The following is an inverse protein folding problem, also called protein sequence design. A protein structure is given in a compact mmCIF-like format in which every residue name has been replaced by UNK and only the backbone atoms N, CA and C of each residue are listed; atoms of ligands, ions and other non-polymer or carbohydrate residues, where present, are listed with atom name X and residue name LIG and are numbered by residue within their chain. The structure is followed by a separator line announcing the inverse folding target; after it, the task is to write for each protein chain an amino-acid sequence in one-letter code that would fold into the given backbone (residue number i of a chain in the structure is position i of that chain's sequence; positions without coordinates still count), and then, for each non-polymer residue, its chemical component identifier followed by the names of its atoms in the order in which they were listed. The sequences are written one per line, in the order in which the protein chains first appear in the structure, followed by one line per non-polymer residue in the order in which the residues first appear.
data_IF_208012528258
#
_entry.id   IF_208012528258
#
_cell.length_a   1.000
_cell.length_b   1.000
_cell.length_c   1.000
_cell.angle_alpha   90.00
_cell.angle_beta   90.00
_cell.angle_gamma   90.00
#
_symmetry.space_group_name_H-M   'P 1'
#
loop_
_entity.id
_entity.type
_entity.pdbx_description
1 polymer ?
#
# COMPACT_ATOMS: atom_id res chain seq x y z
N UNK A 1 -4.08 -12.45 -6.71
CA UNK A 1 -4.00 -11.60 -5.49
C UNK A 1 -3.62 -10.20 -6.06
N UNK A 2 -4.34 -9.21 -5.36
CA UNK A 2 -4.30 -7.77 -5.48
C UNK A 2 -2.95 -6.73 -4.80
N UNK A 3 -2.24 -5.93 -5.06
CA UNK A 3 -1.29 -5.38 -4.54
C UNK A 3 -1.52 -3.60 -4.50
N UNK A 4 -0.89 -2.97 -3.20
CA UNK A 4 -0.97 -1.68 -3.32
C UNK A 4 0.33 -1.52 -3.00
N UNK A 5 0.57 -0.32 -3.63
CA UNK A 5 2.31 0.29 -3.15
C UNK A 5 1.59 1.62 -2.93
N UNK A 6 1.85 2.66 -1.63
CA UNK A 6 1.41 3.72 -1.41
C UNK A 6 2.54 4.01 -0.65
N UNK A 7 3.13 5.33 -1.57
CA UNK A 7 4.20 6.46 -1.15
C UNK A 7 3.92 7.21 -0.52
N UNK A 8 4.79 7.49 0.88
CA UNK A 8 4.53 8.65 1.44
C UNK A 8 6.20 9.57 1.64
N UNK A 9 6.28 10.81 1.06
CA UNK A 9 7.33 11.76 1.26
C UNK A 9 7.56 11.89 2.56
N UNK A 10 6.46 11.88 3.27
CA UNK A 10 6.47 12.90 4.48
C UNK A 10 6.27 11.76 6.03
N UNK A 11 5.88 10.48 6.03
CA UNK A 11 5.48 9.36 6.28
C UNK A 11 7.25 9.32 7.37
N UNK A 12 7.28 9.02 8.71
CA UNK A 12 8.13 9.07 9.58
C UNK A 12 9.17 7.72 8.90
N UNK A 13 10.35 7.32 9.18
CA UNK A 13 10.84 6.07 9.62
C UNK A 13 11.63 5.53 10.64
N UNK A 14 10.97 6.22 11.97
CA UNK A 14 11.56 6.00 13.15
C UNK A 14 10.00 6.20 14.07
N UNK A 15 9.98 4.62 14.43
CA UNK A 15 8.61 4.58 15.58
C UNK A 15 8.76 5.37 16.49
N UNK A 16 9.67 6.43 17.11
CA UNK A 16 9.30 7.32 18.19
C UNK A 16 9.13 8.39 17.50
N UNK A 17 9.25 8.61 16.20
CA UNK A 17 8.37 10.21 15.84
C UNK A 17 6.74 10.01 15.38
N UNK A 18 6.31 8.51 15.79
CA UNK A 18 4.94 8.43 15.69
C UNK A 18 4.45 8.42 16.79
N UNK A 19 3.79 10.44 17.18
CA UNK A 19 3.33 10.49 18.15
C UNK A 19 1.83 10.26 18.62
N UNK A 20 1.11 10.80 19.51
CA UNK A 20 -0.35 10.57 19.80
C UNK A 20 -1.17 11.55 18.42
N UNK A 21 -0.62 12.77 18.10
CA UNK A 21 -1.24 13.33 16.68
C UNK A 21 -0.23 12.69 15.31
N UNK A 22 -1.59 11.71 14.87
CA UNK A 22 -0.97 11.21 13.14
C UNK A 22 -1.33 12.04 12.41
N UNK A 23 -1.23 13.74 12.52
CA UNK A 23 -1.49 14.32 11.72
C UNK A 23 0.00 14.76 11.28
N UNK A 24 0.22 15.36 12.57
CA UNK A 24 1.73 16.42 12.22
C UNK A 24 2.92 14.68 12.25
N UNK A 25 2.69 13.84 12.95
CA UNK A 25 3.51 12.74 12.43
C UNK A 25 3.77 12.84 10.99
N UNK A 26 3.86 13.74 10.40
CA UNK A 26 4.04 13.20 8.89
C UNK A 26 2.95 12.93 7.90
N UNK A 27 1.65 12.91 8.51
CA UNK A 27 0.80 12.79 7.72
C UNK A 27 0.85 10.32 7.65
N UNK A 28 0.91 10.43 8.71
CA UNK A 28 0.92 8.56 9.09
C UNK A 28 -0.15 8.44 9.27
N UNK A 29 -1.11 9.20 9.50
CA UNK A 29 -2.99 9.24 9.36
C UNK A 29 -3.31 8.39 8.02
N UNK A 30 -2.62 8.96 6.73
CA UNK A 30 -3.21 8.79 5.07
C UNK A 30 -2.91 7.57 5.32
N UNK A 31 -1.11 7.18 6.01
CA UNK A 31 -0.84 5.31 5.70
C UNK A 31 -2.04 4.65 6.80
N UNK A 32 -2.04 4.70 7.62
CA UNK A 32 -3.49 4.22 8.72
C UNK A 32 -4.26 3.73 7.71
N UNK A 33 -4.79 4.91 7.74
CA UNK A 33 -6.20 4.96 6.70
C UNK A 33 -5.85 3.94 5.30
N UNK A 34 -5.12 4.27 4.69
CA UNK A 34 -5.08 3.10 3.46
C UNK A 34 -4.86 1.71 3.76
N UNK A 35 -3.64 1.31 5.37
CA UNK A 35 -3.97 0.02 5.99
C UNK A 35 -5.46 -0.52 5.88
N UNK A 36 -6.23 0.55 6.54
CA UNK A 36 -7.65 0.15 6.68
C UNK A 36 -8.43 -0.34 5.48
N UNK A 37 -7.91 0.82 4.22
CA UNK A 37 -9.20 0.46 2.91
C UNK A 37 -8.62 -0.65 2.70
N UNK A 38 -7.02 -0.93 2.49
CA UNK A 38 -6.93 -2.22 2.14
C UNK A 38 -7.34 -3.16 2.57
N UNK A 39 -7.35 -3.77 3.95
CA UNK A 39 -7.85 -5.13 4.52
C UNK A 39 -8.92 -5.13 4.91
N UNK A 40 -9.79 -4.15 5.73
CA UNK A 40 -11.07 -4.36 6.39
C UNK A 40 -12.24 -4.08 5.81
N UNK A 41 -13.46 -5.09 5.70
CA UNK A 41 -14.81 -5.32 5.09
C UNK A 41 -14.83 -4.92 6.30
N UNK A 42 -16.00 -4.93 6.46
CA UNK A 42 -17.32 -4.48 7.80
C UNK A 42 -17.28 -5.84 9.01
N UNK A 43 -17.15 -7.23 8.25
CA UNK A 43 -17.25 -8.30 8.86
C UNK A 43 -15.87 -9.06 8.86
N UNK A 44 -15.06 -9.10 7.99
CA UNK A 44 -14.05 -9.61 8.03
C UNK A 44 -12.50 -8.94 7.19
N UNK A 45 -11.28 -9.62 7.19
CA UNK A 45 -10.30 -8.95 6.53
C UNK A 45 -10.22 -9.32 5.41
N UNK A 46 -9.72 -8.79 4.56
CA UNK A 46 -9.05 -9.36 2.68
C UNK A 46 -8.13 -10.14 3.26
N UNK A 47 -7.64 -11.48 3.03
CA UNK A 47 -6.92 -12.29 2.47
C UNK A 47 -6.24 -11.96 1.11
N UNK A 48 -7.03 -11.95 0.00
CA UNK A 48 -6.73 -11.40 -1.60
C UNK A 48 -6.00 -10.22 -1.66
N UNK A 49 -5.29 -9.67 -0.95
CA UNK A 49 -4.84 -8.06 -0.41
C UNK A 49 -3.26 -8.06 0.02
N UNK A 50 -2.38 -7.70 -0.83
CA UNK A 50 -1.06 -7.02 0.21
C UNK A 50 -0.59 -5.52 -0.18
N UNK A 51 -0.28 -5.10 0.55
CA UNK A 51 0.38 -3.36 1.16
C UNK A 51 1.92 -3.14 0.72
N UNK A 52 2.68 -2.76 -0.11
CA UNK A 52 3.49 -2.07 0.69
C UNK A 52 3.95 -0.73 0.96
N UNK A 53 3.85 -0.33 1.70
CA UNK A 53 3.86 1.34 2.32
C UNK A 53 5.77 1.30 2.30
N UNK A 54 5.69 2.87 1.57
CA UNK A 54 7.09 3.28 1.21
C UNK A 54 7.29 4.64 2.22
N UNK A 55 7.79 4.86 3.55
CA UNK A 55 8.09 5.45 4.09
C UNK A 55 9.45 6.49 3.71
N UNK A 56 9.80 7.58 3.46
CA UNK A 56 10.71 8.49 2.46
C UNK A 56 11.00 9.88 3.56
N UNK A 57 10.40 9.99 4.62
CA UNK A 57 10.33 11.05 5.64
C UNK A 57 11.54 10.90 6.39
N UNK A 58 11.68 11.75 7.82
CA UNK A 58 12.83 11.38 8.44
C UNK A 58 12.61 10.58 9.26
N UNK A 59 14.00 10.08 10.17
CA UNK A 59 15.14 10.30 9.92
C UNK A 59 15.81 9.95 8.81
N UNK A 60 15.71 8.36 8.70
CA UNK A 60 16.37 7.40 8.22
C UNK A 60 15.64 6.54 6.67
N UNK A 61 15.19 7.61 5.80
CA UNK A 61 14.84 7.11 4.18
C UNK A 61 15.41 6.18 3.39
N UNK A 62 14.57 4.51 2.90
CA UNK A 62 13.58 4.78 2.71
C UNK A 62 13.55 3.47 3.61
N UNK A 63 12.11 3.35 4.15
CA UNK A 63 11.78 2.40 4.43
C UNK A 63 10.62 1.29 4.14
N UNK A 64 10.84 0.49 3.50
CA UNK A 64 9.77 -0.88 3.02
C UNK A 64 9.09 -1.24 4.25
N UNK A 65 8.08 -0.90 4.22
CA UNK A 65 7.19 -2.01 5.14
C UNK A 65 6.08 -3.14 4.35
N UNK A 66 6.12 -4.05 4.20
CA UNK A 66 5.23 -5.06 3.38
C UNK A 66 4.32 -5.77 4.47
N UNK A 67 3.37 -5.63 3.95
CA UNK A 67 1.84 -5.97 4.86
C UNK A 67 1.25 -7.38 4.15
N UNK A 68 1.01 -8.10 4.40
CA UNK A 68 0.28 -9.09 4.15
C UNK A 68 -0.52 -10.28 5.17
N UNK A 69 -2.17 -9.77 5.58
CA UNK A 69 -2.39 -10.80 6.56
C UNK A 69 -2.70 -11.76 6.00
N UNK A 70 -2.87 -12.39 7.01
CA UNK A 70 -3.12 -14.22 6.78
C UNK A 70 -2.20 -14.88 5.60
N UNK A 71 -1.72 -15.84 6.09
CA UNK A 71 -1.42 -17.12 5.62
C UNK A 71 -1.94 -18.28 6.44
N UNK A 72 -3.06 -19.53 6.01
CA UNK A 72 -3.29 -20.34 6.24
C UNK A 72 -3.03 -20.53 7.93
N UNK A 73 -3.75 -20.29 8.51
CA UNK A 73 -4.06 -20.83 9.84
C UNK A 73 -2.97 -19.56 10.81
N UNK A 74 -2.60 -18.89 10.75
CA UNK A 74 -1.17 -18.05 11.23
C UNK A 74 -2.19 -16.79 11.29
N UNK A 75 -2.68 -16.50 12.27
CA UNK A 75 -3.78 -14.86 11.84
C UNK A 75 -2.32 -13.62 12.62
N UNK A 76 -1.76 -13.07 12.18
CA UNK A 76 -1.00 -11.92 12.53
C UNK A 76 -2.21 -10.56 12.87
N UNK A 77 -2.91 -10.26 12.34
CA UNK A 77 -4.44 -9.68 12.34
C UNK A 77 -5.62 -9.71 13.04
N UNK A 78 -5.91 -11.20 13.07
CA UNK A 78 -6.95 -11.65 13.36
C UNK A 78 -7.65 -11.10 14.72
N UNK A 79 -6.87 -10.06 15.56
CA UNK A 79 -7.04 -9.62 17.40
C UNK A 79 -6.96 -8.37 16.54
N UNK A 80 -6.50 -7.40 15.73
CA UNK A 80 -6.25 -6.18 15.40
C UNK A 80 -7.56 -5.81 15.81
N UNK A 81 -8.04 -4.99 16.62
CA UNK A 81 -9.60 -3.74 16.17
C UNK A 81 -9.29 -3.19 15.38
N UNK A 82 -10.08 -2.40 14.39
CA UNK A 82 -10.43 -2.08 13.61
C UNK A 82 -10.27 -0.84 14.44
N UNK A 83 -9.18 -0.18 15.09
CA UNK A 83 -9.22 1.39 14.91
C UNK A 83 -7.26 2.10 14.81
N UNK A 84 -7.62 3.33 14.32
CA UNK A 84 -6.51 3.87 14.08
C UNK A 84 -5.49 3.81 15.13
N UNK A 85 -5.64 3.99 16.04
CA UNK A 85 -4.84 3.91 17.52
C UNK A 85 -3.86 1.93 17.38
N UNK A 86 -5.01 1.16 16.75
CA UNK A 86 -4.05 -0.11 16.76
C UNK A 86 -2.96 -0.34 15.71
N UNK A 87 -3.90 0.02 14.39
CA UNK A 87 -3.13 0.44 12.82
C UNK A 87 -1.71 1.31 13.44
N UNK A 88 -1.76 1.94 13.91
CA UNK A 88 -0.55 3.24 13.81
C UNK A 88 0.47 2.54 15.01
N UNK A 89 -0.13 1.52 16.11
CA UNK A 89 0.71 0.97 17.20
C UNK A 89 1.03 -0.14 16.26
N UNK A 90 1.01 -0.69 15.29
CA UNK A 90 1.57 -2.02 14.77
C UNK A 90 2.73 -1.22 13.31
N UNK A 91 2.19 0.14 12.71
CA UNK A 91 3.12 0.65 12.21
C UNK A 91 4.52 1.17 13.36
N UNK A 92 4.36 1.79 13.75
CA UNK A 92 5.10 2.03 14.68
C UNK A 92 6.21 0.91 15.62
N UNK A 93 5.16 -0.11 15.69
CA UNK A 93 6.40 -1.31 15.96
C UNK A 93 6.83 -1.98 15.02
N UNK A 94 6.78 -1.74 14.02
CA UNK A 94 7.72 -2.18 12.87
C UNK A 94 8.54 -1.09 12.84
N UNK A 95 8.79 -0.33 12.49
CA UNK A 95 9.55 0.83 12.69
C UNK A 95 10.16 0.87 13.64
N UNK A 96 10.19 0.20 14.79
CA UNK A 96 11.04 0.29 16.07
C UNK A 96 12.14 -0.90 16.09
N UNK A 97 11.07 -2.23 15.27
CA UNK A 97 12.42 -3.52 14.73
C UNK A 97 12.93 -3.50 13.66
N UNK A 98 12.72 -2.47 13.14
CA UNK A 98 13.62 -2.21 11.87
C UNK A 98 15.51 -2.32 12.12
N UNK A 99 15.87 -3.08 11.52
CA UNK A 99 17.77 -3.10 11.71
C UNK A 99 18.35 -3.16 10.06
N UNK A 100 19.35 -2.31 10.18
CA UNK A 100 20.07 -2.08 8.76
C UNK A 100 20.88 -3.79 8.41
N UNK A 101 20.76 -3.77 7.17
CA UNK A 101 21.17 -4.52 6.36
C UNK A 101 20.25 -5.85 5.82
N UNK A 102 18.84 -6.13 6.99
CA UNK A 102 17.89 -6.90 7.20
C UNK A 102 16.89 -6.48 6.97
N UNK A 103 15.90 -7.76 5.93
CA UNK A 103 14.67 -8.09 5.72
C UNK A 103 14.20 -9.19 6.80
N UNK A 104 13.59 -8.32 7.50
CA UNK A 104 13.07 -8.53 8.80
C UNK A 104 11.33 -8.72 9.18
N UNK A 105 10.90 -10.07 9.75
CA UNK A 105 9.38 -10.34 9.97
C UNK A 105 9.46 -9.88 10.96
N UNK A 106 8.45 -8.99 11.15
CA UNK A 106 8.32 -8.33 12.05
C UNK A 106 6.78 -8.72 13.25
N UNK A 107 5.86 -9.43 12.10
CA UNK A 107 4.73 -10.42 12.83
C UNK A 107 4.70 -11.12 11.74
N UNK A 108 3.82 -12.67 11.73
CA UNK A 108 3.52 -13.49 10.34
C UNK A 108 2.82 -12.42 9.66
N UNK A 109 3.49 -12.35 8.42
CA UNK A 109 3.10 -11.78 7.16
C UNK A 109 3.27 -10.23 7.39
N UNK A 110 4.50 -9.42 8.33
CA UNK A 110 4.37 -8.23 8.37
C UNK A 110 6.07 -8.02 8.36
N UNK A 111 6.71 -7.42 7.15
CA UNK A 111 8.24 -7.35 6.99
C UNK A 111 8.73 -5.86 6.59
N UNK A 112 9.93 -5.72 7.63
CA UNK A 112 10.11 -4.09 7.34
C UNK A 112 11.89 -4.49 6.89
N UNK A 113 12.03 -3.59 6.07
CA UNK A 113 13.58 -3.26 5.60
C UNK A 113 13.51 -1.72 4.64
N UNK A 114 15.19 -1.95 4.67
CA UNK A 114 15.71 -0.77 3.88
C UNK A 114 15.79 -1.42 2.44
N UNK A 115 14.83 -0.08 1.59
CA UNK A 115 14.43 -0.38 0.36
C UNK A 115 13.62 0.57 -0.86
N UNK A 116 14.50 1.11 -1.63
CA UNK A 116 13.85 2.16 -2.48
C UNK A 116 12.60 1.88 -3.20
N UNK A 117 11.79 3.17 -3.49
CA UNK A 117 10.56 2.60 -4.37
C UNK A 117 10.64 2.38 -5.81
N UNK A 118 12.05 2.53 -6.64
CA UNK A 118 11.83 1.86 -7.53
C UNK A 118 12.10 0.58 -7.25
N UNK A 119 13.33 0.15 -6.54
CA UNK A 119 13.59 -1.15 -6.38
C UNK A 119 12.47 -2.30 -6.04
N UNK A 120 11.41 -1.85 -5.53
CA UNK A 120 9.81 -2.45 -4.47
C UNK A 120 9.26 -2.68 -6.13
N UNK A 121 9.50 -1.38 -7.12
CA UNK A 121 8.86 -2.03 -8.44
C UNK A 121 8.78 -2.68 -9.17
N UNK A 122 10.22 -2.62 -8.99
CA UNK A 122 11.59 -3.40 -10.03
C UNK A 122 10.93 -4.93 -9.72
N UNK A 123 11.17 -4.82 -8.69
CA UNK A 123 11.00 -6.36 -8.13
C UNK A 123 9.47 -7.21 -8.42
N UNK A 124 8.12 -6.11 -8.50
CA UNK A 124 6.94 -6.55 -8.42
C UNK A 124 7.00 -7.14 -10.04
N UNK A 125 7.29 -5.94 -10.86
CA UNK A 125 7.23 -6.27 -12.15
C UNK A 125 8.20 -7.39 -12.38
N UNK A 126 9.36 -7.56 -12.23
CA UNK A 126 10.00 -8.79 -12.74
C UNK A 126 9.47 -10.69 -11.52
N UNK A 127 8.65 -10.33 -10.64
CA UNK A 127 7.90 -11.37 -9.81
C UNK A 127 6.31 -11.33 -11.30
N UNK A 128 6.49 -10.80 -12.37
CA UNK A 128 5.54 -10.87 -13.27
C UNK A 128 3.85 -9.99 -13.26
N UNK A 129 3.99 -9.26 -12.08
CA UNK A 129 3.01 -8.04 -11.77
C UNK A 129 2.70 -7.44 -13.03
N UNK A 130 1.36 -7.00 -12.69
CA UNK A 130 0.98 -6.04 -13.62
C UNK A 130 1.15 -4.75 -12.99
N UNK A 131 1.52 -4.13 -13.30
CA UNK A 131 2.03 -2.79 -12.97
C UNK A 131 1.05 -1.35 -13.20
N UNK A 132 0.62 -0.81 -12.58
CA UNK A 132 -0.77 0.60 -12.73
C UNK A 132 -0.46 0.98 -11.75
N UNK A 133 -0.30 2.80 -12.38
CA UNK A 133 0.07 3.56 -11.48
C UNK A 133 -1.31 5.02 -11.51
N UNK A 134 -1.35 4.83 -10.57
CA UNK A 134 -2.98 6.18 -10.15
C UNK A 134 -2.44 7.49 -10.44
N UNK A 135 -2.81 7.89 -12.11
CA UNK A 135 -2.47 9.10 -13.13
C UNK A 135 -4.06 9.62 -13.18
N UNK A 136 -3.87 11.06 -12.73
CA UNK A 136 -5.54 11.80 -13.67
C UNK A 136 -6.17 11.73 -14.50
N UNK A 137 -5.15 11.34 -15.63
CA UNK A 137 -5.27 11.41 -17.25
C UNK A 137 -5.27 10.11 -17.54
N UNK A 138 -4.93 9.09 -16.97
CA UNK A 138 -4.52 7.63 -17.23
C UNK A 138 -6.25 6.97 -17.80
N UNK A 139 -6.24 5.95 -18.08
CA UNK A 139 -7.40 5.13 -18.65
C UNK A 139 -8.20 5.31 -17.45
N UNK A 140 -9.36 5.09 -17.30
CA UNK A 140 -10.51 4.72 -15.82
C UNK A 140 -10.38 3.31 -15.91
N UNK A 141 -10.37 2.85 -14.96
CA UNK A 141 -10.22 1.45 -14.13
C UNK A 141 -11.27 1.07 -14.83
N UNK A 142 -12.52 1.40 -14.90
CA UNK A 142 -14.14 1.11 -15.16
C UNK A 142 -14.01 -0.09 -16.35
N UNK A 143 -13.00 0.89 -17.57
CA UNK A 143 -12.75 0.78 -18.93
C UNK A 143 -11.45 -0.30 -19.17
N UNK A 144 -10.85 -0.21 -18.45
CA UNK A 144 -9.15 -0.66 -18.72
C UNK A 144 -8.73 -2.07 -18.47
N UNK A 145 -8.14 -2.33 -18.92
CA UNK A 145 -8.07 -4.28 -19.18
C UNK A 145 -7.03 -4.45 -17.85
N UNK A 146 -7.33 -4.91 -16.82
CA UNK A 146 -7.14 -5.13 -15.62
C UNK A 146 -6.48 -6.81 -15.67
N UNK A 147 -5.83 -7.06 -15.60
CA UNK A 147 -4.78 -8.18 -15.57
C UNK A 147 -4.69 -8.85 -14.25
N UNK A 148 -4.67 -10.15 -14.25
CA UNK A 148 -4.01 -10.61 -13.22
C UNK A 148 -3.00 -10.53 -12.37
N UNK A 149 -2.80 -10.61 -10.80
CA UNK A 149 -2.13 -10.33 -10.05
C UNK A 149 -1.70 -8.62 -9.70
N UNK A 150 -2.81 -7.68 -10.35
CA UNK A 150 -2.34 -5.99 -10.26
C UNK A 150 -1.96 -5.55 -8.86
N UNK A 151 -0.94 -4.48 -10.03
CA UNK A 151 -0.11 -3.79 -8.85
C UNK A 151 -0.63 -2.41 -8.67
N UNK A 152 -1.24 -1.89 -7.71
CA UNK A 152 -1.81 -0.23 -8.08
C UNK A 152 -0.62 0.55 -7.22
N UNK A 153 -0.04 1.25 -7.69
CA UNK A 153 0.85 2.39 -7.61
C UNK A 153 0.23 3.87 -7.04
N UNK A 154 0.56 4.30 -5.97
CA UNK A 154 -0.03 5.93 -5.54
C UNK A 154 0.40 6.25 -4.39
N UNK A 155 0.77 7.66 -4.73
CA UNK A 155 1.18 8.55 -3.81
C UNK A 155 0.29 9.25 -2.33
N UNK A 156 1.45 9.85 -1.72
CA UNK A 156 0.33 10.56 -0.31
C UNK A 156 -0.13 11.63 -1.18
N UNK A 157 -0.66 12.53 0.03
CA UNK A 157 -1.43 14.14 -0.49
C UNK A 157 -0.32 14.89 -1.54
N UNK A 158 0.78 14.80 -1.12
CA UNK A 158 1.69 15.47 -2.29
C UNK A 158 2.15 14.55 -3.76
N UNK A 159 1.39 13.74 -3.72
CA UNK A 159 1.65 13.01 -4.96
C UNK A 159 2.90 12.07 -4.86
N UNK A 160 3.06 11.48 -5.89
CA UNK A 160 4.62 10.61 -6.03
C UNK A 160 5.32 11.56 -6.50
N UNK A 161 6.75 11.46 -6.52
CA UNK A 161 8.10 12.56 -6.97
C UNK A 161 7.99 12.24 -8.51
N UNK A 162 8.10 13.82 -9.17
CA UNK A 162 8.27 13.71 -10.16
C UNK A 162 8.90 12.68 -11.18
N UNK A 163 10.18 12.21 -10.88
CA UNK A 163 10.98 12.07 -11.72
C UNK A 163 10.95 10.35 -11.14
N UNK A 164 10.74 9.55 -10.17
CA UNK A 164 9.81 8.44 -10.28
C UNK A 164 8.35 8.18 -11.08
N UNK A 165 7.81 9.19 -10.67
CA UNK A 165 6.40 9.75 -11.55
C UNK A 165 6.97 9.25 -13.28
N UNK A 166 7.14 9.86 -13.78
CA UNK A 166 7.87 9.72 -15.31
C UNK A 166 8.71 8.40 -15.63
N UNK A 167 9.24 7.97 -14.51
CA UNK A 167 9.94 6.53 -14.67
C UNK A 167 8.87 5.27 -14.75
N UNK A 168 7.96 5.60 -13.90
CA UNK A 168 6.54 4.42 -13.14
C UNK A 168 6.56 4.51 -14.68
N UNK A 169 6.07 5.63 -15.64
CA UNK A 169 4.48 5.62 -16.52
C UNK A 169 5.81 5.30 -18.23
N UNK A 170 7.14 4.65 -17.91
CA UNK A 170 7.37 3.30 -18.68
C UNK A 170 7.55 1.89 -18.36
N UNK A 171 7.39 1.87 -16.87
CA UNK A 171 7.18 0.72 -16.36
C UNK A 171 5.45 0.03 -16.14
N UNK A 172 4.66 1.16 -15.86
CA UNK A 172 3.28 0.81 -15.61
C UNK A 172 2.16 1.14 -16.48
N UNK A 173 1.30 0.84 -16.42
CA UNK A 173 -0.50 1.21 -17.04
C UNK A 173 -0.89 2.52 -16.25
N UNK A 174 -0.87 3.61 -16.99
CA UNK A 174 -1.24 4.47 -16.02
C UNK A 174 -3.39 4.77 -16.10
N UNK A 175 -3.67 4.36 -14.57
CA UNK A 175 -5.11 4.39 -14.89
C UNK A 175 -5.74 5.47 -13.80
N UNK A 176 -6.97 5.66 -14.03
CA UNK A 176 -7.55 6.48 -13.35
C UNK A 176 -8.73 5.99 -12.35
N UNK A 177 -9.44 6.80 -11.47
CA UNK A 177 -10.82 6.44 -10.77
C UNK A 177 -11.80 7.95 -11.16
N UNK A 178 -10.95 8.69 -11.70
CA UNK A 178 -12.14 9.70 -12.16
C UNK A 178 -10.98 10.70 -12.07
N UNK A 179 -11.52 12.01 -12.79
CA UNK A 179 -11.06 13.41 -12.53
C UNK A 179 -10.68 13.85 -10.98
N UNK A 180 -11.37 13.53 -9.59
CA UNK A 180 -11.06 14.21 -8.71
C UNK A 180 -9.84 13.70 -7.70
N UNK A 181 -9.24 14.27 -7.27
CA UNK A 181 -8.33 13.32 -6.73
C UNK A 181 -8.66 13.44 -5.05
N UNK A 182 -8.46 12.18 -4.85
CA UNK A 182 -9.02 11.03 -3.65
C UNK A 182 -7.61 11.18 -2.56
N UNK A 183 -7.73 10.91 -1.60
CA UNK A 183 -7.04 10.50 -0.52
C UNK A 183 -6.67 9.28 -1.45
N UNK A 184 -5.34 8.69 -0.19
CA UNK A 184 -5.06 7.17 -0.57
C UNK A 184 -5.62 6.29 -0.28
N UNK A 185 -6.62 6.08 0.97
CA UNK A 185 -7.22 5.37 1.11
C UNK A 185 -8.85 5.55 0.56
N UNK A 186 -9.10 6.46 0.26
CA UNK A 186 -9.78 6.65 -0.48
C UNK A 186 -10.25 5.97 -1.65
N UNK A 187 -8.77 6.07 -2.58
CA UNK A 187 -8.36 5.40 -3.98
C UNK A 187 -8.60 4.27 -3.45
N UNK A 188 -8.11 3.59 -2.51
CA UNK A 188 -7.60 2.29 -2.55
C UNK A 188 -9.47 1.36 -2.67
N UNK A 189 -9.96 2.18 -1.77
CA UNK A 189 -11.42 1.52 -1.46
C UNK A 189 -12.31 2.03 -3.31
N UNK A 190 -12.01 2.48 -3.81
CA UNK A 190 -12.82 2.46 -5.43
C UNK A 190 -11.63 1.48 -6.33
N UNK A 191 -10.68 1.21 -5.77
CA UNK A 191 -9.80 -0.02 -6.54
C UNK A 191 -10.45 -1.19 -6.05
N UNK A 192 -9.96 -1.28 -4.82
CA UNK A 192 -11.11 -2.69 -4.46
C UNK A 192 -12.40 -2.79 -4.81
N UNK A 193 -13.25 -1.94 -4.75
CA UNK A 193 -14.61 -2.68 -5.36
C UNK A 193 -14.98 -2.60 -6.48
N UNK A 194 -13.22 -2.31 -6.98
CA UNK A 194 -13.77 -2.40 -8.93
C UNK A 194 -13.84 -3.52 -9.18
N UNK A 195 -12.41 -4.31 -8.09
CA UNK A 195 -11.81 -5.45 -8.46
C UNK A 195 -13.24 -6.19 -8.32
N UNK A 196 -13.53 -5.89 -6.91
CA UNK A 196 -14.45 -6.83 -5.99
C UNK A 196 -15.77 -7.30 -7.02
N UNK A 197 -16.17 -5.77 -7.64
CA UNK A 197 -16.77 -6.17 -8.76
C UNK A 197 -17.08 -6.91 -10.57
N UNK A 198 -15.57 -6.76 -10.67
CA UNK A 198 -14.85 -7.47 -11.97
C UNK A 198 -15.01 -9.42 -11.69
N UNK A 199 -14.74 -9.44 -10.58
CA UNK A 199 -14.33 -10.69 -9.97
C UNK A 199 -16.21 -11.34 -9.86
N UNK A 200 -16.73 -10.69 -9.29
CA UNK A 200 -18.32 -11.03 -9.35
C UNK A 200 -18.95 -11.40 -10.39
N UNK A 201 -18.11 -10.60 -11.51
CA UNK A 201 -18.57 -10.59 -12.88
C UNK A 201 -18.09 -12.00 -14.31
N UNK A 202 -17.18 -12.41 -13.03
CA UNK A 202 -16.25 -12.99 -13.77
C UNK A 202 -15.19 -12.37 -15.02
N UNK A 203 -15.16 -11.75 -14.78
CA UNK A 203 -13.85 -10.93 -15.32
C UNK A 203 -12.40 -10.92 -14.98
N UNK A 204 -12.53 -10.97 -13.40
CA UNK A 204 -10.93 -11.70 -12.80
C UNK A 204 -11.15 -12.53 -12.16
N UNK A 205 -10.28 -13.47 -11.99
CA UNK A 205 -10.72 -14.93 -11.05
C UNK A 205 -11.23 -14.15 -9.40
N UNK A 206 -11.45 -14.89 -8.90
CA UNK A 206 -12.05 -14.90 -7.43
C UNK A 206 -10.57 -15.98 -6.73
N UNK A 207 -10.37 -15.40 -5.83
CA UNK A 207 -8.74 -16.19 -5.27
C UNK A 207 -9.79 -16.47 -3.76
#
# INVERSE_FOLDING_TARGET
MREFVYYSRTAPTAGNSIGKDLQEAGRIDIAVHTVIGVFFLSHKIRSDAKLHLLFAGPPDPVKHLEIQPVTEGKTGIDKIYLSKKDVSGILKRMLYKYREGERREVFPGFHIEKKNFLEVVRDLSEKGRNLYVLDPDGEDIRTADIKENPVFILGDHKGLPDKEFKRLKQLCTPITIGKRTYFASQTVSVVNNELDRREDEGRLPRE
#
